data_IF_537478227095
#
_entry.id   IF_537478227095
#
_cell.length_a   1.000
_cell.length_b   1.000
_cell.length_c   1.000
_cell.angle_alpha   90.00
_cell.angle_beta   90.00
_cell.angle_gamma   90.00
#
_symmetry.space_group_name_H-M   'P 1'
#
loop_
_entity.id
_entity.type
_entity.pdbx_description
1 polymer ?
#
# COMPACT_ATOMS: atom_id res chain seq x y z
N UNK A 1 3.41 -7.40 -11.81
CA UNK A 1 4.73 -6.86 -11.95
C UNK A 1 4.40 -5.20 -11.43
N UNK A 2 3.86 -4.23 -11.94
CA UNK A 2 3.90 -3.20 -11.03
C UNK A 2 3.30 -3.40 -9.60
N UNK A 3 2.28 -3.80 -9.28
CA UNK A 3 1.42 -3.60 -7.92
C UNK A 3 2.75 -4.11 -7.06
N UNK A 4 3.40 -5.37 -7.19
CA UNK A 4 4.38 -6.37 -6.70
C UNK A 4 5.66 -5.19 -6.51
N UNK A 5 5.79 -4.11 -7.43
CA UNK A 5 7.08 -3.15 -7.36
C UNK A 5 6.64 -1.81 -6.14
N UNK A 6 4.43 -1.49 -6.27
CA UNK A 6 4.32 -0.27 -5.52
C UNK A 6 4.46 -0.88 -3.92
N UNK A 7 3.81 -2.28 -3.78
CA UNK A 7 4.20 -2.81 -2.57
C UNK A 7 5.40 -3.05 -1.77
N UNK A 8 6.49 -3.34 -2.47
CA UNK A 8 7.66 -3.51 -1.93
C UNK A 8 8.19 -2.25 -2.04
N UNK A 9 8.24 -1.67 -2.51
CA UNK A 9 9.34 -0.40 -2.60
C UNK A 9 8.28 1.09 -2.75
N UNK A 10 7.72 1.25 -2.77
CA UNK A 10 6.29 2.42 -2.67
C UNK A 10 6.24 3.29 -4.25
N UNK A 11 5.69 4.24 -4.56
CA UNK A 11 4.82 4.46 -5.68
C UNK A 11 6.45 5.23 -6.56
N UNK A 12 7.29 5.92 -6.23
CA UNK A 12 8.42 6.83 -6.33
C UNK A 12 9.02 5.87 -7.03
N UNK A 13 9.48 4.57 -6.54
CA UNK A 13 10.41 3.48 -6.69
C UNK A 13 10.50 3.04 -7.82
N UNK A 14 8.59 2.34 -7.63
CA UNK A 14 7.81 1.79 -8.75
C UNK A 14 7.93 2.42 -10.49
N UNK A 15 7.95 3.41 -9.77
CA UNK A 15 7.64 4.55 -11.11
C UNK A 15 8.94 4.62 -12.32
N UNK A 16 10.16 4.75 -11.34
CA UNK A 16 11.40 4.38 -11.88
C UNK A 16 11.53 3.54 -12.61
N UNK A 17 11.45 2.04 -11.89
CA UNK A 17 11.63 0.74 -12.34
C UNK A 17 10.31 0.47 -13.70
N UNK A 18 9.09 1.02 -13.52
CA UNK A 18 8.23 0.80 -14.67
C UNK A 18 8.37 1.78 -15.97
N UNK A 19 9.61 2.82 -15.63
CA UNK A 19 9.43 3.78 -16.70
C UNK A 19 8.37 4.66 -16.99
N UNK A 20 7.51 5.08 -15.81
CA UNK A 20 6.61 6.33 -15.57
C UNK A 20 6.60 6.96 -14.92
N UNK A 21 5.71 8.33 -14.77
CA UNK A 21 5.22 9.06 -13.61
C UNK A 21 4.49 8.36 -12.43
N UNK A 22 5.40 9.03 -11.41
CA UNK A 22 4.89 8.28 -10.18
C UNK A 22 3.34 9.36 -10.13
N UNK A 23 2.89 10.15 -10.73
CA UNK A 23 1.39 10.11 -10.87
C UNK A 23 0.38 8.95 -11.76
N UNK A 24 1.00 8.60 -12.61
CA UNK A 24 0.47 7.52 -13.57
C UNK A 24 0.49 6.49 -12.68
N UNK A 25 1.13 6.29 -11.98
CA UNK A 25 1.35 4.92 -11.18
C UNK A 25 0.60 4.74 -9.68
N UNK A 26 0.30 6.10 -9.60
CA UNK A 26 -0.29 6.27 -7.95
C UNK A 26 -2.06 6.19 -8.57
N UNK A 27 -2.23 6.82 -9.76
CA UNK A 27 -3.68 6.87 -10.55
C UNK A 27 -3.87 5.41 -10.97
N UNK A 28 -3.03 4.79 -11.42
CA UNK A 28 -3.32 2.98 -11.84
C UNK A 28 -3.28 2.19 -10.43
N UNK A 29 -2.42 2.62 -9.30
CA UNK A 29 -2.38 1.45 -8.46
C UNK A 29 -3.19 1.91 -7.03
N UNK A 30 -3.49 3.08 -6.93
CA UNK A 30 -3.86 4.15 -5.86
C UNK A 30 -4.75 2.78 -5.38
N UNK A 31 -5.61 1.76 -5.43
CA UNK A 31 -6.35 1.23 -4.46
C UNK A 31 -5.57 0.17 -3.60
N UNK A 32 -4.09 0.18 -3.84
CA UNK A 32 -2.79 -0.61 -3.10
C UNK A 32 -2.99 -0.06 -1.40
N UNK A 33 -3.04 1.73 -1.64
CA UNK A 33 -2.87 2.07 -0.41
C UNK A 33 -4.38 1.88 0.40
N UNK A 34 -5.48 1.94 -0.07
CA UNK A 34 -6.94 1.80 0.76
C UNK A 34 -6.73 0.25 0.82
N UNK A 35 -6.25 -0.55 0.23
CA UNK A 35 -5.82 -2.26 1.03
C UNK A 35 -4.76 -1.77 2.21
N UNK A 36 -3.86 -1.69 2.46
CA UNK A 36 -3.24 -1.47 3.44
C UNK A 36 -3.52 -0.47 4.19
N UNK A 37 -4.05 0.35 4.34
CA UNK A 37 -4.60 1.31 5.74
C UNK A 37 -5.94 0.18 6.35
N UNK A 38 -6.69 -0.40 5.64
CA UNK A 38 -7.43 -1.72 6.04
C UNK A 38 -6.87 -2.46 6.51
N UNK A 39 -5.75 -3.51 6.29
CA UNK A 39 -5.56 -4.05 6.92
C UNK A 39 -4.53 -3.43 8.41
N UNK A 40 -3.68 -2.44 8.17
CA UNK A 40 -3.31 -1.62 9.40
C UNK A 40 -4.56 -1.37 10.33
N UNK A 41 -5.52 -0.89 10.25
CA UNK A 41 -6.77 -0.48 10.59
C UNK A 41 -7.22 -2.06 11.55
N UNK A 42 -7.47 -3.06 10.39
CA UNK A 42 -7.87 -4.16 11.21
C UNK A 42 -6.94 -5.01 12.79
N UNK A 43 -5.54 -4.46 12.02
CA UNK A 43 -4.06 -5.61 12.88
C UNK A 43 -4.40 -4.10 13.99
N UNK A 44 -4.92 -2.66 13.85
CA UNK A 44 -4.96 -2.16 15.10
C UNK A 44 -6.18 -2.12 16.47
N UNK A 45 -7.15 -2.55 15.45
CA UNK A 45 -8.49 -3.36 15.80
C UNK A 45 -8.37 -4.44 16.59
N UNK A 46 -7.97 -5.42 16.59
CA UNK A 46 -7.05 -6.74 16.81
C UNK A 46 -6.12 -6.73 18.16
N UNK A 47 -5.58 -5.27 18.21
CA UNK A 47 -4.41 -4.89 19.37
C UNK A 47 -4.98 -4.31 20.59
N UNK A 48 -6.28 -3.99 20.36
CA UNK A 48 -7.05 -3.53 21.02
C UNK A 48 -8.02 -4.09 21.74
N UNK A 49 -8.58 -5.36 21.07
CA UNK A 49 -9.14 -6.37 21.79
C UNK A 49 -8.29 -7.05 22.74
N UNK A 50 -7.48 -8.02 22.64
CA UNK A 50 -6.01 -8.60 23.56
C UNK A 50 -5.85 -7.65 24.60
N UNK A 51 -6.29 -6.24 24.54
CA UNK A 51 -5.44 -5.36 25.98
C UNK A 51 -7.09 -5.38 26.69
N UNK A 52 -7.99 -6.05 26.85
CA UNK A 52 -9.34 -5.91 27.09
C UNK A 52 -9.04 -7.20 28.06
N UNK A 53 -8.62 -8.14 27.88
CA UNK A 53 -8.69 -9.80 28.78
C UNK A 53 -7.72 -9.60 30.31
#
# INVERSE_FOLDING_TARGET
MGEVLVRAFGYTVAARYLDNSEEMVRERYSHIEAGELGDIATEALDEIDMDLE
#
